data_IF_096271825432
#
_entry.id   IF_096271825432
#
_cell.length_a   1.000
_cell.length_b   1.000
_cell.length_c   1.000
_cell.angle_alpha   90.00
_cell.angle_beta   90.00
_cell.angle_gamma   90.00
#
_symmetry.space_group_name_H-M   'P 1'
#
loop_
_entity.id
_entity.type
_entity.pdbx_description
1 polymer ?
#
# COMPACT_ATOMS: atom_id res chain seq x y z
N UNK A 1 -3.45 5.66 -33.47
CA UNK A 1 -3.76 5.51 -32.56
C UNK A 1 -3.01 5.81 -31.06
N UNK A 2 -1.81 5.40 -30.49
CA UNK A 2 -1.27 5.72 -29.46
C UNK A 2 -0.50 7.52 -29.49
N UNK A 3 -0.03 7.79 -30.52
CA UNK A 3 1.09 8.70 -31.01
C UNK A 3 -0.05 9.90 -30.28
N UNK A 4 -1.40 10.46 -30.41
CA UNK A 4 -2.06 11.57 -30.86
C UNK A 4 -2.28 12.02 -29.14
N UNK A 5 -2.82 10.86 -28.36
CA UNK A 5 -3.30 11.16 -27.63
C UNK A 5 -2.04 11.28 -26.15
N UNK A 6 -0.65 10.48 -26.51
CA UNK A 6 0.78 10.85 -26.13
C UNK A 6 1.55 12.41 -25.85
N UNK A 7 0.75 12.94 -27.43
CA UNK A 7 1.62 14.18 -27.56
C UNK A 7 0.40 15.09 -26.79
N UNK A 8 -0.63 14.86 -26.99
CA UNK A 8 -1.59 15.68 -26.04
C UNK A 8 -1.06 16.15 -24.74
N UNK A 9 -0.98 14.35 -23.88
CA UNK A 9 -0.67 14.69 -22.45
C UNK A 9 0.63 15.40 -22.40
N UNK A 10 1.45 15.32 -23.11
CA UNK A 10 3.04 16.01 -22.82
C UNK A 10 2.54 17.20 -23.28
N UNK A 11 1.82 17.73 -24.50
CA UNK A 11 1.36 19.18 -23.96
C UNK A 11 1.13 19.98 -22.74
N UNK A 12 -0.09 19.23 -22.49
CA UNK A 12 -0.79 19.47 -21.09
C UNK A 12 0.25 19.33 -19.75
N UNK A 13 1.21 18.50 -19.67
CA UNK A 13 1.90 18.17 -18.66
C UNK A 13 3.22 19.40 -18.65
N UNK A 14 3.92 20.18 -20.07
CA UNK A 14 4.35 21.09 -20.26
C UNK A 14 4.24 22.49 -20.19
N UNK A 15 2.90 22.48 -20.12
CA UNK A 15 1.63 23.61 -20.08
C UNK A 15 0.48 23.48 -19.71
N UNK A 16 0.00 23.62 -18.69
CA UNK A 16 -1.47 23.39 -17.88
C UNK A 16 -2.67 24.24 -18.99
N UNK A 17 -1.97 25.30 -18.78
CA UNK A 17 -3.09 26.38 -19.89
C UNK A 17 -3.14 25.57 -21.04
N UNK A 18 -2.70 24.78 -21.56
CA UNK A 18 -2.69 23.97 -22.61
C UNK A 18 -3.88 22.82 -22.83
N UNK A 19 -4.65 22.19 -21.52
CA UNK A 19 -6.12 21.95 -21.22
C UNK A 19 -7.43 22.88 -21.74
N UNK A 20 -7.43 23.69 -21.56
CA UNK A 20 -8.40 25.08 -21.82
C UNK A 20 -8.56 25.25 -23.33
N UNK A 21 -7.24 25.21 -23.97
CA UNK A 21 -6.58 25.31 -25.30
C UNK A 21 -7.43 24.45 -26.03
N UNK A 22 -7.11 23.18 -25.88
CA UNK A 22 -7.69 21.76 -26.29
C UNK A 22 -9.07 21.77 -26.47
N UNK A 23 -10.00 22.14 -24.91
CA UNK A 23 -10.98 22.32 -25.01
C UNK A 23 -11.93 22.99 -25.77
N UNK A 24 -11.32 24.36 -26.32
CA UNK A 24 -11.66 25.08 -26.71
C UNK A 24 -11.81 24.88 -28.59
N UNK A 25 -11.10 24.14 -28.98
CA UNK A 25 -10.61 23.46 -29.78
C UNK A 25 -11.92 22.66 -30.05
N UNK A 26 -12.06 21.86 -29.53
CA UNK A 26 -13.12 20.71 -29.15
C UNK A 26 -14.31 21.24 -29.90
N UNK A 27 -14.98 22.66 -28.80
CA UNK A 27 -15.82 22.87 -28.73
C UNK A 27 -16.61 23.81 -30.03
N UNK A 28 -15.39 24.43 -30.55
CA UNK A 28 -15.34 24.93 -32.07
C UNK A 28 -15.37 23.40 -33.03
N UNK A 29 -14.87 22.32 -33.22
CA UNK A 29 -14.49 21.87 -34.32
C UNK A 29 -15.96 20.60 -34.46
N UNK A 30 -17.05 20.94 -33.06
CA UNK A 30 -18.06 20.02 -32.99
C UNK A 30 -19.13 20.87 -33.65
N UNK A 31 -19.13 22.56 -33.47
CA UNK A 31 -19.69 23.37 -34.05
C UNK A 31 -19.35 23.54 -35.33
N UNK A 32 -18.53 23.54 -35.92
CA UNK A 32 -18.23 23.63 -37.74
C UNK A 32 -17.69 22.22 -38.27
N UNK A 33 -18.37 21.23 -37.81
CA UNK A 33 -18.55 20.06 -38.73
C UNK A 33 -17.32 19.29 -38.65
N UNK A 34 -15.97 19.59 -38.23
CA UNK A 34 -14.90 19.07 -37.78
C UNK A 34 -13.56 19.75 -38.15
N UNK A 35 -13.54 21.01 -38.78
CA UNK A 35 -12.63 21.83 -39.19
C UNK A 35 -12.62 23.21 -38.43
N UNK A 36 -11.16 23.74 -37.61
CA UNK A 36 -11.06 24.99 -37.30
C UNK A 36 -10.72 25.99 -37.72
N UNK A 37 -10.70 27.42 -37.97
CA UNK A 37 -9.87 28.11 -38.14
C UNK A 37 -9.39 29.01 -36.82
N UNK A 38 -8.46 29.55 -37.28
CA UNK A 38 -7.63 30.52 -35.73
C UNK A 38 -8.70 31.95 -35.25
N UNK A 39 -9.55 32.10 -37.11
CA UNK A 39 -10.45 33.53 -36.05
C UNK A 39 -11.21 33.02 -35.30
N UNK A 40 -11.81 31.35 -35.01
CA UNK A 40 -12.73 30.86 -34.35
C UNK A 40 -12.35 30.98 -32.64
N UNK A 41 -10.69 30.51 -32.53
CA UNK A 41 -10.22 30.26 -31.14
C UNK A 41 -9.40 31.29 -30.87
N UNK A 42 -9.19 32.55 -31.52
CA UNK A 42 -8.27 33.27 -31.08
C UNK A 42 -8.49 34.15 -29.92
N UNK A 43 -9.92 33.73 -29.41
CA UNK A 43 -10.09 34.74 -28.37
C UNK A 43 -9.63 34.08 -26.94
N UNK A 44 -9.73 32.73 -26.73
CA UNK A 44 -9.72 31.43 -25.88
C UNK A 44 -8.19 30.98 -25.55
N UNK A 45 -7.35 30.84 -27.20
CA UNK A 45 -6.14 30.70 -26.76
C UNK A 45 -4.98 31.22 -27.62
N UNK A 46 -3.64 31.17 -27.49
CA UNK A 46 -2.61 32.17 -27.92
C UNK A 46 -1.82 32.02 -29.07
N UNK A 47 -1.90 32.56 -30.01
CA UNK A 47 -0.99 32.35 -31.49
C UNK A 47 0.47 31.45 -31.08
N UNK A 48 0.95 31.50 -30.06
CA UNK A 48 2.15 30.40 -29.67
C UNK A 48 1.62 28.98 -29.09
N UNK A 49 -0.11 28.76 -28.59
CA UNK A 49 -0.42 27.82 -28.36
C UNK A 49 -1.17 26.76 -29.74
N UNK A 50 -1.92 28.01 -30.07
CA UNK A 50 -1.98 27.38 -32.20
C UNK A 50 -1.25 26.60 -32.75
N UNK A 51 0.21 27.74 -32.84
CA UNK A 51 1.34 27.30 -33.69
C UNK A 51 1.84 25.95 -33.05
N UNK A 52 1.93 25.73 -31.57
CA UNK A 52 2.48 24.20 -30.94
C UNK A 52 1.63 22.96 -31.51
N UNK A 53 0.35 23.24 -31.72
CA UNK A 53 -0.79 22.18 -31.84
C UNK A 53 -0.48 21.52 -33.48
N UNK A 54 -0.36 22.30 -34.25
CA UNK A 54 0.46 22.21 -35.48
C UNK A 54 1.51 21.51 -35.68
N UNK A 55 2.40 22.34 -35.05
CA UNK A 55 3.37 21.91 -35.05
C UNK A 55 3.80 20.18 -34.48
N UNK A 56 3.15 20.09 -33.43
CA UNK A 56 3.01 18.84 -32.72
C UNK A 56 1.99 17.78 -33.75
N UNK A 57 1.56 17.94 -35.16
CA UNK A 57 0.52 17.75 -35.55
C UNK A 57 -0.77 16.78 -34.67
N UNK A 58 -1.18 17.55 -33.80
CA UNK A 58 -2.35 17.56 -32.99
C UNK A 58 -3.41 18.39 -33.91
N UNK A 59 -3.04 19.54 -34.44
CA UNK A 59 -3.80 20.14 -35.75
C UNK A 59 -3.02 19.86 -36.91
N UNK A 60 -4.00 19.42 -38.26
CA UNK A 60 -3.36 18.65 -39.35
C UNK A 60 -4.25 20.16 -40.84
N UNK A 61 -3.33 20.56 -41.53
CA UNK A 61 -4.36 21.30 -42.79
C UNK A 61 -5.32 20.17 -43.05
N UNK A 62 -6.94 20.88 -43.45
CA UNK A 62 -8.36 20.48 -43.72
C UNK A 62 -8.52 21.33 -44.87
N UNK A 63 -9.39 21.23 -45.51
CA UNK A 63 -10.30 21.29 -46.59
C UNK A 63 -10.28 23.04 -46.67
N UNK A 64 -10.94 24.02 -45.84
CA UNK A 64 -11.28 25.01 -45.66
C UNK A 64 -9.95 25.96 -43.80
N UNK A 65 -9.97 25.11 -43.02
CA UNK A 65 -8.98 25.28 -41.59
C UNK A 65 -8.55 24.35 -41.36
N UNK A 66 -7.92 23.77 -39.88
CA UNK A 66 -7.69 22.74 -39.44
C UNK A 66 -8.37 21.74 -39.34
N UNK A 67 -8.11 20.44 -39.12
CA UNK A 67 -8.78 19.28 -39.08
C UNK A 67 -7.79 18.84 -37.73
N UNK A 68 -8.71 18.19 -36.58
CA UNK A 68 -7.83 17.14 -35.62
C UNK A 68 -7.32 16.03 -36.31
N UNK A 69 -6.21 15.50 -36.24
CA UNK A 69 -5.50 14.50 -36.83
C UNK A 69 -6.08 12.77 -36.15
N UNK A 70 -6.48 13.09 -35.11
CA UNK A 70 -6.98 11.43 -34.54
C UNK A 70 -8.05 12.35 -33.74
N UNK A 71 -9.02 12.35 -33.86
CA UNK A 71 -10.73 12.58 -32.78
C UNK A 71 -10.71 12.37 -32.26
N UNK A 72 -11.27 10.13 -32.03
CA UNK A 72 -10.82 9.59 -31.07
C UNK A 72 -10.37 10.02 -30.23
N UNK A 73 -9.08 9.33 -30.63
CA UNK A 73 -7.64 9.48 -29.50
C UNK A 73 -7.52 11.19 -29.05
N UNK A 74 -7.85 12.15 -29.41
CA UNK A 74 -8.25 13.58 -29.12
C UNK A 74 -9.31 13.72 -27.93
N UNK A 75 -10.35 13.03 -28.20
CA UNK A 75 -11.76 12.91 -27.08
C UNK A 75 -11.43 12.39 -25.79
N UNK A 76 -10.52 10.94 -26.34
CA UNK A 76 -10.31 10.27 -25.05
C UNK A 76 -9.58 10.91 -24.27
N UNK A 77 -8.54 11.91 -24.67
CA UNK A 77 -6.87 12.72 -23.97
C UNK A 77 -7.56 13.62 -22.95
N UNK A 78 -9.08 14.33 -23.30
CA UNK A 78 -9.31 15.33 -23.04
C UNK A 78 -10.74 15.15 -21.90
N UNK A 79 -11.07 14.16 -22.58
CA UNK A 79 -12.44 13.19 -21.62
C UNK A 79 -11.89 12.53 -20.69
N UNK A 80 -10.61 12.53 -20.67
CA UNK A 80 -9.64 11.57 -19.69
C UNK A 80 -10.81 12.12 -17.92
N UNK A 81 -11.63 10.79 -17.44
CA UNK A 81 -12.83 11.29 -17.08
C UNK A 81 -13.26 12.52 -16.39
N UNK A 82 -13.86 12.80 -17.32
CA UNK A 82 -14.22 14.76 -17.30
C UNK A 82 -14.72 14.61 -16.81
N UNK A 83 -15.12 14.88 -14.97
CA UNK A 83 -16.69 15.33 -14.60
C UNK A 83 -15.87 15.51 -12.27
N UNK A 84 -14.80 17.09 -13.05
CA UNK A 84 -14.61 18.06 -11.96
C UNK A 84 -14.92 17.76 -10.65
N UNK A 85 -13.82 17.76 -9.64
CA UNK A 85 -13.83 18.33 -8.61
C UNK A 85 -13.99 18.36 -6.79
N UNK A 86 -12.81 18.02 -6.40
CA UNK A 86 -13.37 17.72 -5.00
C UNK A 86 -13.46 16.55 -4.28
N UNK A 87 -12.34 16.14 -4.37
CA UNK A 87 -11.86 14.30 -3.43
C UNK A 87 -10.95 14.09 -3.50
N UNK A 88 -10.03 13.87 -2.73
CA UNK A 88 -8.61 12.84 -3.31
C UNK A 88 -9.13 11.68 -3.31
N UNK A 89 -9.16 11.23 -4.65
CA UNK A 89 -9.39 9.61 -4.76
C UNK A 89 -8.37 9.04 -6.03
N UNK A 90 -7.11 8.43 -5.34
CA UNK A 90 -6.31 8.00 -6.01
C UNK A 90 -7.00 6.44 -7.07
N UNK A 91 -7.13 6.94 -8.53
CA UNK A 91 -7.60 6.28 -9.57
C UNK A 91 -6.63 4.98 -9.14
N UNK A 92 -6.86 4.19 -8.58
CA UNK A 92 -6.16 2.73 -8.73
C UNK A 92 -6.89 1.90 -9.52
N UNK A 93 -5.94 1.32 -10.46
CA UNK A 93 -6.48 0.37 -11.89
C UNK A 93 -6.97 -0.19 -11.37
N UNK A 94 -8.02 -0.79 -11.70
CA UNK A 94 -9.13 -1.91 -10.96
C UNK A 94 -8.97 -2.89 -11.77
N UNK A 95 -8.25 -3.37 -12.89
CA UNK A 95 -7.58 -4.58 -13.44
C UNK A 95 -6.15 -4.98 -12.81
N UNK A 96 -6.38 -5.76 -11.82
CA UNK A 96 -5.05 -6.32 -11.13
C UNK A 96 -5.40 -6.30 -9.62
N UNK A 97 -6.30 -5.77 -8.89
CA UNK A 97 -6.64 -5.50 -7.21
C UNK A 97 -6.78 -7.19 -7.04
N UNK A 98 -5.58 -7.57 -6.50
CA UNK A 98 -5.71 -8.96 -5.46
C UNK A 98 -6.35 -8.65 -3.96
N UNK A 99 -7.01 -7.20 -3.73
CA UNK A 99 -7.79 -6.90 -2.66
C UNK A 99 -9.44 -6.91 -2.43
N UNK A 100 -9.87 -8.33 -1.92
CA UNK A 100 -11.57 -8.12 -1.70
C UNK A 100 -12.38 -6.76 -1.22
N UNK A 101 -13.08 -6.34 -1.75
CA UNK A 101 -13.95 -5.45 -1.22
C UNK A 101 -13.85 -5.20 0.47
N UNK A 102 -13.92 -5.89 0.65
CA UNK A 102 -13.95 -6.24 2.24
C UNK A 102 -12.47 -5.98 3.15
N UNK A 103 -11.41 -6.05 1.99
CA UNK A 103 -10.16 -5.51 2.65
C UNK A 103 -9.73 -3.83 2.55
N UNK A 104 -10.36 -4.06 1.50
CA UNK A 104 -10.34 -2.08 0.84
C UNK A 104 -10.95 -1.66 2.12
N UNK A 105 -12.29 -1.48 2.53
CA UNK A 105 -13.23 -1.49 3.57
C UNK A 105 -12.76 -1.37 4.89
N UNK A 106 -11.85 -2.51 5.46
CA UNK A 106 -11.03 -2.73 6.43
C UNK A 106 -10.25 -1.98 6.96
N UNK A 107 -9.32 -1.45 5.34
CA UNK A 107 -8.13 -0.51 5.61
C UNK A 107 -8.72 0.78 5.70
N UNK A 108 -9.27 1.11 4.98
CA UNK A 108 -10.40 2.71 4.85
C UNK A 108 -11.08 2.36 6.64
N UNK A 109 -11.82 1.80 7.00
CA UNK A 109 -12.51 1.77 8.61
C UNK A 109 -10.85 1.57 9.71
N UNK A 110 -9.80 1.38 9.35
CA UNK A 110 -8.23 1.34 10.48
C UNK A 110 -7.86 2.43 10.36
N UNK A 111 -7.73 3.15 9.33
CA UNK A 111 -7.22 4.73 9.09
C UNK A 111 -8.32 5.85 9.65
N UNK A 112 -9.46 5.16 9.39
CA UNK A 112 -10.66 6.30 9.85
C UNK A 112 -10.22 6.29 11.53
N UNK A 113 -9.89 4.95 12.29
CA UNK A 113 -10.10 5.26 13.79
C UNK A 113 -8.18 5.62 14.55
N UNK A 114 -7.52 6.07 13.41
CA UNK A 114 -5.81 6.28 13.75
C UNK A 114 -6.72 8.16 14.43
N UNK A 115 -6.77 8.40 13.55
CA UNK A 115 -6.86 10.29 14.34
C UNK A 115 -7.56 9.51 15.59
N UNK A 116 -8.45 8.86 16.40
CA UNK A 116 -8.68 8.59 17.63
C UNK A 116 -7.88 8.51 18.85
N UNK A 117 -6.46 8.38 18.43
CA UNK A 117 -4.90 8.24 19.93
C UNK A 117 -4.96 10.23 19.49
N UNK A 118 -5.31 10.86 18.87
CA UNK A 118 -5.45 12.30 18.90
C UNK A 118 -6.17 13.38 19.51
N UNK A 119 -7.30 12.78 18.93
CA UNK A 119 -8.62 13.57 19.17
C UNK A 119 -9.95 12.99 20.67
N UNK A 120 -10.13 13.41 21.53
CA UNK A 120 -10.58 13.03 22.42
C UNK A 120 -11.78 12.73 22.12
N UNK A 121 -12.66 13.36 20.81
CA UNK A 121 -14.42 12.96 20.60
C UNK A 121 -13.92 11.72 19.96
N UNK A 122 -13.24 11.36 18.79
CA UNK A 122 -13.11 10.14 18.28
C UNK A 122 -12.89 8.91 19.59
N UNK A 123 -11.61 9.27 20.41
CA UNK A 123 -11.73 7.90 21.39
C UNK A 123 -12.43 7.68 22.13
N UNK A 124 -13.58 8.62 22.88
CA UNK A 124 -14.37 8.60 23.57
C UNK A 124 -15.65 7.61 22.98
N UNK A 125 -16.05 7.86 21.59
CA UNK A 125 -16.74 7.06 20.84
C UNK A 125 -16.42 5.84 20.74
N UNK A 126 -14.70 5.59 20.55
CA UNK A 126 -14.57 4.51 20.20
C UNK A 126 -14.28 3.56 21.42
N UNK A 127 -13.63 4.14 22.59
CA UNK A 127 -13.55 3.43 24.03
C UNK A 127 -14.97 3.23 24.54
N UNK A 128 -16.08 4.13 24.46
CA UNK A 128 -17.12 3.73 24.89
C UNK A 128 -17.91 2.47 24.68
N UNK A 129 -17.64 2.68 22.92
CA UNK A 129 -18.18 1.29 22.04
C UNK A 129 -17.81 0.06 22.98
N UNK A 130 -16.31 0.37 22.85
CA UNK A 130 -15.75 -0.94 22.89
C UNK A 130 -15.62 -1.51 24.60
N UNK A 131 -16.31 -0.66 25.02
CA UNK A 131 -16.08 -0.65 26.67
C UNK A 131 -17.53 -1.18 26.94
N UNK A 132 -19.16 -1.33 25.92
CA UNK A 132 -19.84 -1.77 26.06
C UNK A 132 -19.78 -3.58 26.02
N UNK A 133 -18.98 -4.04 25.50
CA UNK A 133 -18.08 -5.41 25.19
C UNK A 133 -16.96 -5.78 25.90
N UNK A 134 -15.91 -4.97 25.96
CA UNK A 134 -14.81 -5.14 27.19
C UNK A 134 -14.94 -4.71 28.70
N UNK A 135 -16.27 -3.91 28.91
CA UNK A 135 -16.10 -3.24 30.41
C UNK A 135 -17.15 -4.66 31.10
N UNK A 136 -17.61 -5.63 31.03
CA UNK A 136 -17.78 -6.64 32.01
C UNK A 136 -16.53 -7.40 32.66
N UNK A 137 -15.48 -7.26 31.26
CA UNK A 137 -14.60 -8.40 31.45
C UNK A 137 -13.67 -7.09 32.45
N UNK A 138 -13.78 -5.75 32.10
CA UNK A 138 -12.78 -5.04 33.21
C UNK A 138 -13.15 -5.40 34.50
N UNK A 139 -14.52 -5.22 34.73
CA UNK A 139 -15.56 -5.26 36.30
C UNK A 139 -14.82 -6.60 37.01
N UNK A 140 -14.79 -7.70 36.23
CA UNK A 140 -14.65 -8.80 36.29
C UNK A 140 -13.02 -9.37 36.79
N UNK A 141 -12.32 -8.58 36.29
CA UNK A 141 -10.90 -8.99 36.38
C UNK A 141 -9.85 -7.88 36.61
N UNK A 142 -8.78 -8.14 37.82
CA UNK A 142 -7.61 -7.10 37.97
C UNK A 142 -7.09 -6.43 36.29
N UNK A 143 -6.70 -4.77 36.14
CA UNK A 143 -6.44 -4.80 35.20
C UNK A 143 -5.41 -5.34 34.05
N UNK A 144 -4.19 -5.50 35.29
CA UNK A 144 -3.05 -6.35 34.38
C UNK A 144 -3.92 -8.05 33.73
N UNK A 145 -5.03 -8.43 34.58
CA UNK A 145 -5.24 -9.74 33.62
C UNK A 145 -6.34 -9.11 32.82
N UNK A 146 -6.70 -8.37 32.46
CA UNK A 146 -7.66 -7.58 31.26
C UNK A 146 -6.42 -7.64 30.24
N UNK A 147 -5.57 -6.42 30.20
CA UNK A 147 -4.61 -6.55 29.16
C UNK A 147 -4.22 -7.78 28.86
N UNK A 148 -3.48 -9.15 29.80
CA UNK A 148 -3.49 -10.08 29.26
C UNK A 148 -4.48 -10.96 28.70
N UNK A 149 -5.95 -10.89 28.57
CA UNK A 149 -6.18 -10.99 28.23
C UNK A 149 -7.29 -10.84 26.44
N UNK A 150 -7.26 -9.14 26.64
CA UNK A 150 -6.41 -8.53 25.30
C UNK A 150 -5.87 -9.28 24.39
N UNK A 151 -4.12 -9.42 24.93
CA UNK A 151 -3.28 -9.76 24.53
C UNK A 151 -3.62 -11.23 23.77
N UNK A 152 -4.19 -12.33 24.51
CA UNK A 152 -4.40 -13.23 24.44
C UNK A 152 -5.40 -13.68 23.05
N UNK A 153 -6.61 -12.88 23.42
CA UNK A 153 -7.25 -12.57 22.13
C UNK A 153 -6.78 -11.64 20.74
N UNK A 154 -5.91 -10.68 21.11
CA UNK A 154 -5.07 -10.22 19.97
C UNK A 154 -4.28 -11.49 19.27
N UNK A 155 -3.52 -12.07 20.22
CA UNK A 155 -3.22 -13.30 19.55
C UNK A 155 -3.45 -14.43 18.81
N UNK A 156 -4.52 -14.31 19.36
CA UNK A 156 -5.61 -15.94 18.71
C UNK A 156 -6.37 -14.95 17.05
N UNK A 157 -6.66 -13.87 17.22
CA UNK A 157 -7.46 -13.21 16.02
C UNK A 157 -6.30 -13.25 15.31
N UNK A 158 -5.05 -12.63 15.32
CA UNK A 158 -4.03 -12.51 14.68
C UNK A 158 -3.82 -13.87 14.01
N UNK A 159 -3.20 -14.64 14.86
CA UNK A 159 -3.01 -16.58 14.43
C UNK A 159 -4.16 -16.66 13.36
N UNK A 160 -5.74 -16.79 13.43
CA UNK A 160 -6.16 -16.89 12.51
C UNK A 160 -6.19 -15.98 11.30
N UNK A 161 -6.38 -14.79 10.98
CA UNK A 161 -6.03 -14.08 10.11
C UNK A 161 -4.62 -14.80 9.74
N UNK A 162 -3.86 -14.08 9.82
CA UNK A 162 -2.61 -15.13 9.09
C UNK A 162 -2.67 -16.31 8.75
N UNK A 163 -3.11 -17.09 9.08
CA UNK A 163 -3.55 -18.33 8.70
C UNK A 163 -4.25 -18.50 7.72
N UNK A 164 -5.54 -18.09 7.88
CA UNK A 164 -6.55 -18.32 6.70
C UNK A 164 -6.41 -16.96 6.00
N UNK A 165 -5.59 -16.49 5.69
CA UNK A 165 -5.53 -15.30 4.17
C UNK A 165 -4.03 -15.12 4.16
N UNK A 166 -3.19 -16.11 4.74
CA UNK A 166 -1.95 -15.99 4.17
C UNK A 166 -1.95 -17.42 3.20
N UNK A 167 -1.90 -17.75 2.15
CA UNK A 167 -1.65 -18.95 1.58
C UNK A 167 -0.18 -18.97 1.09
N UNK A 168 -0.10 -20.02 2.15
CA UNK A 168 0.95 -21.16 2.13
C UNK A 168 2.01 -21.90 1.17
N UNK A 169 0.72 -22.17 0.52
CA UNK A 169 1.37 -22.69 -0.79
C UNK A 169 1.66 -22.20 -1.77
N UNK A 170 0.96 -20.98 -2.34
CA UNK A 170 1.91 -20.05 -3.20
C UNK A 170 3.26 -19.49 -2.78
N UNK A 171 2.99 -19.43 -1.40
CA UNK A 171 4.59 -18.75 -0.66
C UNK A 171 6.02 -19.90 -1.08
N UNK A 172 5.32 -21.28 -0.60
CA UNK A 172 6.03 -22.62 -0.80
C UNK A 172 6.66 -22.39 -2.40
N UNK A 173 5.72 -21.93 -3.56
CA UNK A 173 6.10 -22.49 -4.69
C UNK A 173 6.64 -21.21 -5.14
N UNK A 174 6.60 -20.24 -4.78
CA UNK A 174 7.50 -19.31 -4.71
C UNK A 174 9.11 -19.36 -4.27
N UNK A 175 9.21 -19.55 -3.23
CA UNK A 175 10.37 -19.59 -2.06
C UNK A 175 11.20 -20.37 -3.27
N UNK A 176 10.28 -21.56 -3.15
CA UNK A 176 11.33 -22.93 -4.64
C UNK A 176 12.04 -21.97 -5.59
N UNK A 177 10.78 -21.51 -6.28
CA UNK A 177 11.13 -20.44 -7.36
C UNK A 177 12.51 -19.69 -7.39
N UNK A 178 12.40 -19.02 -6.44
CA UNK A 178 13.45 -17.92 -6.16
C UNK A 178 14.80 -18.36 -5.25
N UNK A 179 14.60 -19.94 -4.68
CA UNK A 179 15.75 -20.40 -4.46
C UNK A 179 16.55 -21.23 -5.78
N UNK A 180 15.36 -21.47 -6.59
CA UNK A 180 16.03 -22.43 -7.90
C UNK A 180 16.75 -21.02 -8.64
N UNK A 181 15.97 -19.55 -8.73
CA UNK A 181 16.92 -18.71 -9.66
C UNK A 181 18.19 -18.12 -8.94
N UNK A 182 18.41 -18.21 -7.72
CA UNK A 182 19.60 -17.64 -7.03
C UNK A 182 20.73 -18.80 -6.89
N UNK A 183 20.17 -20.19 -6.93
CA UNK A 183 21.06 -21.25 -7.17
C UNK A 183 22.02 -21.17 -8.89
N UNK A 184 20.68 -20.93 -9.14
CA UNK A 184 21.22 -21.10 -11.43
C UNK A 184 22.15 -19.71 -11.30
N UNK A 185 22.08 -18.62 -10.91
CA UNK A 185 22.32 -17.26 -10.64
C UNK A 185 24.19 -17.54 -9.86
N UNK A 186 24.13 -18.15 -9.06
CA UNK A 186 25.55 -18.90 -8.70
C UNK A 186 26.68 -19.70 -9.05
N UNK A 187 25.68 -20.42 -9.08
CA UNK A 187 26.46 -21.41 -10.65
C UNK A 187 27.32 -20.99 -11.75
N UNK A 188 26.23 -19.99 -12.76
CA UNK A 188 26.79 -19.28 -13.70
C UNK A 188 27.90 -18.46 -13.21
N UNK A 189 27.52 -17.36 -12.22
CA UNK A 189 28.40 -16.78 -11.92
C UNK A 189 29.77 -17.42 -11.44
N UNK A 190 29.89 -18.65 -10.73
CA UNK A 190 30.99 -19.72 -10.83
C UNK A 190 31.64 -19.81 -11.84
N UNK A 191 30.76 -20.48 -12.60
CA UNK A 191 31.45 -20.92 -13.98
C UNK A 191 32.16 -19.98 -14.90
N UNK A 192 31.06 -18.56 -15.02
CA UNK A 192 32.53 -17.55 -15.56
C UNK A 192 33.62 -17.16 -15.05
N UNK A 193 33.71 -17.35 -13.65
CA UNK A 193 34.86 -16.91 -12.77
C UNK A 193 36.37 -18.35 -12.75
N UNK A 194 35.62 -19.97 -13.18
CA UNK A 194 36.37 -20.54 -13.43
C UNK A 194 36.73 -20.25 -14.79
N UNK A 195 35.75 -20.16 -15.96
CA UNK A 195 36.52 -19.44 -17.15
C UNK A 195 37.54 -18.56 -17.62
N UNK A 196 37.20 -17.34 -16.44
CA UNK A 196 38.38 -16.13 -16.62
C UNK A 196 39.27 -17.10 -16.19
N UNK A 197 39.43 -17.27 -14.71
CA UNK A 197 40.83 -18.59 -14.64
C UNK A 197 41.58 -19.17 -15.76
N UNK A 198 40.81 -20.13 -16.34
CA UNK A 198 41.56 -20.95 -17.29
C UNK A 198 41.54 -19.84 -18.33
N UNK A 199 41.80 -18.69 -18.70
CA UNK A 199 41.98 -17.54 -19.84
C UNK A 199 41.16 -18.34 -20.96
N UNK A 200 39.95 -18.41 -20.99
CA UNK A 200 38.69 -18.66 -21.88
C UNK A 200 38.43 -17.75 -22.90
N UNK A 201 38.10 -17.95 -23.85
CA UNK A 201 38.20 -17.07 -24.91
C UNK A 201 36.99 -15.96 -24.99
N UNK A 202 37.28 -14.41 -25.23
CA UNK A 202 36.54 -13.46 -24.94
C UNK A 202 34.94 -13.85 -25.15
N UNK A 203 34.50 -14.61 -26.39
CA UNK A 203 32.92 -15.22 -26.54
C UNK A 203 32.13 -16.35 -25.79
N UNK A 204 33.13 -17.11 -24.60
CA UNK A 204 32.85 -18.04 -23.61
C UNK A 204 32.13 -16.83 -22.37
N UNK A 205 33.16 -15.90 -22.26
CA UNK A 205 32.70 -15.27 -20.98
C UNK A 205 31.53 -14.18 -21.55
N UNK A 206 31.90 -13.70 -22.45
CA UNK A 206 30.40 -13.01 -23.10
C UNK A 206 29.09 -13.58 -23.17
N UNK A 207 28.95 -14.94 -23.22
CA UNK A 207 27.61 -16.21 -23.32
C UNK A 207 27.50 -16.24 -21.72
N UNK A 208 28.72 -16.17 -21.22
CA UNK A 208 27.81 -16.30 -19.43
C UNK A 208 27.92 -15.30 -19.17
N UNK A 209 27.93 -14.28 -19.18
CA UNK A 209 27.44 -12.46 -19.24
C UNK A 209 25.83 -12.21 -19.26
N UNK A 210 25.38 -13.01 -20.75
CA UNK A 210 24.62 -13.34 -21.32
C UNK A 210 23.68 -14.11 -20.75
N UNK A 211 23.85 -15.18 -20.05
CA UNK A 211 22.89 -15.91 -19.19
C UNK A 211 22.62 -15.55 -18.03
N UNK A 212 23.57 -14.69 -17.29
CA UNK A 212 23.68 -14.46 -15.75
C UNK A 212 22.47 -13.17 -16.05
N UNK A 213 22.73 -12.12 -16.95
CA UNK A 213 21.54 -11.28 -17.03
C UNK A 213 20.31 -11.56 -17.31
N UNK A 214 20.23 -13.24 -18.22
CA UNK A 214 18.93 -13.34 -17.85
C UNK A 214 18.25 -14.00 -16.91
N UNK A 215 18.99 -14.71 -15.84
CA UNK A 215 18.90 -15.28 -14.86
C UNK A 215 18.61 -14.15 -13.95
N UNK A 216 19.12 -13.11 -14.53
CA UNK A 216 18.47 -11.78 -13.26
C UNK A 216 17.71 -11.06 -13.46
N UNK A 217 17.18 -10.82 -15.11
CA UNK A 217 15.49 -10.25 -15.71
C UNK A 217 14.46 -11.30 -14.94
N UNK A 218 15.05 -12.16 -14.96
CA UNK A 218 13.78 -13.73 -14.06
C UNK A 218 13.60 -13.33 -13.06
N UNK A 219 14.66 -13.28 -12.45
CA UNK A 219 14.54 -12.67 -11.21
C UNK A 219 14.02 -11.28 -10.52
N UNK A 220 14.16 -10.60 -11.43
CA UNK A 220 13.60 -9.15 -11.80
C UNK A 220 11.77 -9.47 -11.67
N UNK A 221 11.79 -10.39 -12.30
CA UNK A 221 10.22 -10.90 -12.83
C UNK A 221 9.73 -11.13 -11.85
N UNK A 222 10.46 -12.24 -11.19
CA UNK A 222 9.90 -12.81 -10.22
C UNK A 222 9.89 -11.92 -8.94
N UNK A 223 10.29 -10.87 -9.07
CA UNK A 223 10.46 -9.72 -8.01
C UNK A 223 8.69 -8.85 -8.44
N UNK A 224 9.09 -8.57 -9.86
CA UNK A 224 8.00 -7.82 -10.00
C UNK A 224 6.51 -8.47 -9.73
N UNK A 225 6.64 -9.98 -9.17
CA UNK A 225 5.10 -10.69 -8.91
C UNK A 225 5.21 -10.61 -7.72
N UNK A 226 6.32 -10.24 -7.09
CA UNK A 226 6.69 -9.47 -5.39
C UNK A 226 5.73 -8.72 -5.05
N UNK A 227 5.22 -7.71 -5.68
CA UNK A 227 4.18 -6.68 -5.71
C UNK A 227 2.90 -7.01 -5.37
N UNK A 228 2.29 -8.69 -5.60
CA UNK A 228 1.44 -9.52 -5.98
C UNK A 228 1.55 -9.47 -4.50
N UNK A 229 2.67 -10.46 -3.89
CA UNK A 229 3.20 -11.04 -2.39
C UNK A 229 2.88 -9.53 -1.96
N UNK A 230 3.28 -8.82 -1.78
CA UNK A 230 3.48 -7.66 -0.82
C UNK A 230 1.58 -7.11 -0.33
N UNK A 231 0.50 -7.11 -1.61
CA UNK A 231 -0.43 -6.86 -1.04
C UNK A 231 -1.20 -8.33 -0.70
N UNK A 232 -0.75 -9.35 -0.34
CA UNK A 232 -1.03 -10.75 -0.08
C UNK A 232 -0.67 -10.65 1.62
N UNK A 233 0.47 -10.10 1.78
CA UNK A 233 1.22 -9.91 3.37
C UNK A 233 0.34 -8.55 3.75
N UNK A 234 -0.32 -7.74 3.50
CA UNK A 234 -0.84 -6.29 3.53
C UNK A 234 -2.61 -6.69 3.84
N UNK A 235 -2.92 -7.85 3.89
CA UNK A 235 -4.27 -8.48 3.79
C UNK A 235 -4.15 -8.59 4.76
N UNK A 236 -3.64 -9.31 5.68
CA UNK A 236 -4.13 -10.05 6.96
C UNK A 236 -3.67 -8.88 8.35
N UNK A 237 -2.37 -7.69 7.72
CA UNK A 237 -2.59 -6.79 8.71
C UNK A 237 -3.24 -5.79 8.64
N UNK A 238 -3.97 -5.74 7.55
CA UNK A 238 -5.27 -4.99 7.84
C UNK A 238 -6.11 -4.63 8.44
N UNK A 239 -6.52 -6.25 8.27
CA UNK A 239 -7.05 -6.70 9.49
C UNK A 239 -7.19 -6.77 10.78
N UNK A 240 -6.13 -6.94 10.90
CA UNK A 240 -5.20 -7.13 12.92
C UNK A 240 -5.58 -5.27 12.84
N UNK A 241 -5.03 -4.99 12.48
CA UNK A 241 -5.20 -3.16 12.52
C UNK A 241 -6.59 -2.89 13.18
N UNK A 242 -7.45 -3.50 11.37
CA UNK A 242 -8.77 -2.63 12.39
C UNK A 242 -9.10 -3.26 13.61
N UNK A 243 -8.86 -4.22 14.33
CA UNK A 243 -9.21 -4.88 15.48
C UNK A 243 -8.63 -4.50 16.53
N UNK A 244 -6.90 -4.59 16.19
CA UNK A 244 -6.11 -3.85 17.11
C UNK A 244 -6.48 -2.63 17.45
N UNK A 245 -6.56 -1.31 16.44
CA UNK A 245 -6.45 0.23 16.83
C UNK A 245 -7.89 -0.03 18.15
N UNK A 246 -8.50 -0.18 18.15
CA UNK A 246 -10.19 -0.21 18.73
C UNK A 246 -9.82 -0.26 20.25
N UNK A 247 -8.78 -2.06 20.09
CA UNK A 247 -8.59 -2.43 21.34
C UNK A 247 -7.66 -1.60 22.47
N UNK A 248 -6.61 -1.33 21.57
CA UNK A 248 -5.55 0.00 21.72
C UNK A 248 -5.99 1.28 22.37
N UNK A 249 -6.89 1.96 21.72
CA UNK A 249 -7.83 2.97 22.12
C UNK A 249 -8.48 3.10 22.95
N UNK A 250 -9.25 1.71 22.97
CA UNK A 250 -9.70 1.40 24.17
C UNK A 250 -9.08 1.19 25.60
N UNK A 251 -7.50 0.73 25.58
CA UNK A 251 -6.80 0.38 26.65
C UNK A 251 -6.43 2.03 26.89
N UNK A 252 -5.93 2.67 26.32
CA UNK A 252 -5.40 4.21 25.93
C UNK A 252 -6.61 5.11 26.91
N UNK A 253 -8.14 4.72 26.75
CA UNK A 253 -9.01 5.94 27.28
C UNK A 253 -9.60 5.23 28.79
N UNK A 254 -9.58 3.95 28.77
CA UNK A 254 -9.86 3.08 30.28
C UNK A 254 -8.84 3.65 31.17
N UNK A 255 -7.34 3.37 30.70
CA UNK A 255 -6.12 4.06 31.30
C UNK A 255 -6.25 5.55 31.97
N UNK A 256 -6.75 6.65 30.96
CA UNK A 256 -6.90 8.28 31.13
C UNK A 256 -8.12 8.37 31.78
N UNK A 257 -9.38 7.74 31.19
CA UNK A 257 -10.43 8.14 32.17
C UNK A 257 -10.98 7.56 33.55
N UNK A 258 -9.89 6.81 34.36
CA UNK A 258 -10.17 6.73 35.54
C UNK A 258 -11.78 5.34 35.52
N UNK A 259 -11.18 4.65 34.83
CA UNK A 259 -12.26 3.71 34.75
C UNK A 259 -11.71 2.45 35.65
N UNK A 260 -10.51 2.65 35.50
CA UNK A 260 -9.62 1.85 36.32
C UNK A 260 -9.93 2.19 38.37
N UNK A 261 -10.59 1.29 38.82
CA UNK A 261 -10.23 1.79 40.42
C UNK A 261 -8.83 2.44 40.93
N UNK A 262 -9.04 3.25 41.72
CA UNK A 262 -7.98 4.07 42.14
C UNK A 262 -6.90 2.97 43.11
N UNK A 263 -6.64 1.88 42.77
CA UNK A 263 -6.20 1.05 43.75
C UNK A 263 -5.79 -0.04 42.76
N UNK A 264 -6.20 0.30 40.85
CA UNK A 264 -5.68 -0.30 39.81
C UNK A 264 -5.00 0.29 38.91
N UNK A 265 -4.73 1.04 39.64
CA UNK A 265 -3.64 2.57 38.54
C UNK A 265 -2.48 1.84 38.99
N UNK A 266 -2.01 1.24 39.92
CA UNK A 266 -0.16 1.18 40.30
C UNK A 266 -0.62 -0.30 39.97
N UNK A 267 0.84 -1.01 39.61
CA UNK A 267 1.07 -2.33 39.00
C UNK A 267 2.16 -2.46 39.75
N UNK A 268 2.38 -3.79 40.25
CA UNK A 268 4.05 -4.20 40.70
C UNK A 268 4.90 -4.85 39.59
N UNK A 269 5.50 -4.53 38.82
CA UNK A 269 6.22 -5.38 38.34
C UNK A 269 7.59 -6.13 38.28
N UNK A 270 7.46 -6.98 38.18
CA UNK A 270 9.20 -8.35 38.58
C UNK A 270 10.15 -7.54 38.82
N UNK A 271 10.15 -6.34 37.31
CA UNK A 271 11.83 -5.80 37.33
C UNK A 271 12.26 -4.42 37.76
N UNK A 272 10.69 -3.81 38.23
CA UNK A 272 11.21 -2.40 37.97
C UNK A 272 10.10 -1.82 39.32
N UNK A 273 8.99 -3.25 39.49
CA UNK A 273 8.46 -2.87 41.10
C UNK A 273 6.90 -2.23 40.85
N UNK A 274 6.58 -1.40 42.00
CA UNK A 274 5.49 -0.88 42.03
C UNK A 274 5.33 0.63 41.14
N UNK A 275 5.01 0.73 39.83
CA UNK A 275 4.50 1.52 39.03
C UNK A 275 2.94 2.13 38.33
N UNK A 276 2.61 3.59 37.99
CA UNK A 276 1.44 3.93 37.63
C UNK A 276 1.21 3.21 36.11
N UNK A 277 0.11 2.63 35.33
CA UNK A 277 -0.17 2.22 34.33
C UNK A 277 0.25 3.22 33.03
N UNK A 278 0.55 4.55 33.52
CA UNK A 278 0.85 5.75 32.41
C UNK A 278 1.91 6.50 32.46
N UNK A 279 2.71 5.87 33.51
CA UNK A 279 4.07 5.77 33.75
C UNK A 279 5.12 5.58 33.42
N UNK A 280 5.93 6.19 32.58
CA UNK A 280 7.19 5.05 31.78
C UNK A 280 7.95 4.26 32.13
N UNK A 281 7.72 3.37 32.09
CA UNK A 281 8.56 1.81 32.48
C UNK A 281 9.97 1.42 32.13
N UNK A 282 9.79 1.96 30.83
CA UNK A 282 11.02 1.54 30.05
C UNK A 282 11.13 2.72 28.59
N UNK A 283 12.16 3.77 29.00
CA UNK A 283 12.21 5.13 28.74
C UNK A 283 11.18 6.01 28.08
N UNK A 284 10.68 6.03 27.22
CA UNK A 284 9.68 6.47 27.08
C UNK A 284 7.93 5.60 26.70
N UNK A 285 8.23 4.36 26.49
CA UNK A 285 6.86 3.24 27.25
C UNK A 285 6.56 3.70 28.33
N UNK A 286 5.11 3.98 28.09
CA UNK A 286 4.35 3.52 29.19
C UNK A 286 4.53 1.92 29.40
N UNK A 287 4.02 1.66 31.07
CA UNK A 287 3.92 0.72 31.44
C UNK A 287 3.03 -0.10 31.33
N UNK A 288 1.79 -0.04 30.47
CA UNK A 288 0.69 -0.53 30.25
C UNK A 288 1.21 -1.44 28.65
N UNK A 289 2.02 -0.48 27.85
CA UNK A 289 2.35 -1.00 26.84
C UNK A 289 3.32 -1.89 27.00
N UNK A 290 4.62 -1.89 27.80
CA UNK A 290 5.65 -2.65 28.17
C UNK A 290 4.61 -4.21 28.27
N UNK A 291 3.80 -3.60 29.41
CA UNK A 291 3.06 -5.01 29.96
C UNK A 291 2.20 -5.39 29.03
N UNK A 292 1.34 -5.30 28.27
CA UNK A 292 1.22 -5.66 26.69
C UNK A 292 1.75 -6.51 26.36
N UNK A 293 2.94 -5.78 25.65
CA UNK A 293 4.11 -6.34 24.68
C UNK A 293 4.95 -7.42 25.14
N UNK A 294 4.94 -7.76 26.78
CA UNK A 294 5.79 -8.53 27.45
C UNK A 294 4.83 -9.64 27.21
N UNK A 295 3.57 -9.74 27.94
CA UNK A 295 2.17 -10.63 27.38
C UNK A 295 2.45 -11.14 26.21
N UNK A 296 1.73 -10.40 24.83
CA UNK A 296 1.90 -10.03 23.66
C UNK A 296 2.93 -11.08 23.09
N UNK A 297 4.08 -11.48 23.31
CA UNK A 297 5.23 -11.43 22.92
C UNK A 297 5.61 -13.29 23.84
N UNK A 298 5.05 -13.20 24.86
CA UNK A 298 4.77 -14.82 25.98
C UNK A 298 3.86 -15.13 25.54
N UNK A 299 2.79 -14.98 24.75
CA UNK A 299 1.92 -15.46 24.46
C UNK A 299 1.88 -16.19 22.81
N UNK A 300 2.70 -15.60 21.99
CA UNK A 300 3.44 -15.47 20.60
C UNK A 300 4.31 -16.64 20.59
N UNK A 301 5.10 -16.86 21.96
CA UNK A 301 5.76 -17.63 22.24
C UNK A 301 5.25 -19.02 22.45
N UNK A 302 4.42 -18.65 22.94
CA UNK A 302 3.09 -20.12 23.71
C UNK A 302 2.58 -20.80 22.31
N UNK A 303 2.26 -20.10 21.66
CA UNK A 303 1.12 -20.03 20.65
C UNK A 303 1.83 -21.22 19.35
N UNK A 304 3.34 -20.48 18.86
CA UNK A 304 4.28 -21.01 18.19
C UNK A 304 4.82 -22.67 18.66
N UNK A 305 4.61 -22.16 19.78
CA UNK A 305 5.40 -23.94 20.57
C UNK A 305 4.08 -25.03 21.10
N UNK A 306 2.91 -24.34 20.44
CA UNK A 306 1.60 -25.69 21.16
C UNK A 306 1.29 -25.82 19.88
N UNK A 307 0.92 -24.98 18.82
CA UNK A 307 0.50 -25.12 17.39
C UNK A 307 1.45 -25.71 16.51
N UNK A 308 2.91 -26.02 16.77
CA UNK A 308 4.00 -26.64 16.11
C UNK A 308 4.30 -26.14 14.74
N UNK A 309 3.63 -24.80 14.56
CA UNK A 309 3.76 -23.73 13.39
C UNK A 309 5.32 -23.85 13.63
N UNK A 310 5.89 -24.06 12.31
CA UNK A 310 7.19 -23.62 12.21
C UNK A 310 7.31 -22.73 11.14
N UNK A 311 7.15 -21.45 11.89
CA UNK A 311 7.72 -20.59 10.56
C UNK A 311 9.30 -19.65 10.09
N UNK A 312 9.79 -20.63 10.57
CA UNK A 312 11.55 -20.70 10.25
C UNK A 312 11.73 -21.91 9.10
N UNK A 313 12.66 -21.17 8.02
CA UNK A 313 13.28 -22.41 6.97
C UNK A 313 14.03 -22.82 7.55
N UNK A 314 13.78 -24.40 7.93
CA UNK A 314 14.72 -25.12 8.57
C UNK A 314 16.20 -24.93 7.27
N UNK A 315 17.08 -24.16 8.14
CA UNK A 315 18.47 -24.05 7.24
C UNK A 315 19.22 -25.20 7.84
N UNK A 316 18.96 -25.92 6.92
CA UNK A 316 20.13 -27.17 6.83
C UNK A 316 20.67 -27.12 4.96
#
# INVERSE_FOLDING_TARGET
MTRTAEKIDALVREDSSMATALEAIREEADRNGGEVQWADVSDELTSGQWGRLIEKGVLVDGDQGFEIADREAFDRALDGDGGSSAGADVDIDEDESSWSQWDKLAGVGALLLMPGYWFDSIQNVVGSTVNAVLGPLDAALPFYAVILSVALITGLYSSLLQANLMNTEVMGKYQERMQAVQEEQKELRQEKKDAEERGASEAEIERLENEIERAREEQMEAMADNLGMFKEQFRPMVWIMLLTIPLFLWMYWSIRTGSIGDAEQTVVMPLIGEIEWQEGALGPMQAWIVWYFLCSMGFSQLLRKSLNIDMSPSST
#
